data_IF_022328761768
#
_entry.id   IF_022328761768
#
_cell.length_a   1.000
_cell.length_b   1.000
_cell.length_c   1.000
_cell.angle_alpha   90.00
_cell.angle_beta   90.00
_cell.angle_gamma   90.00
#
_symmetry.space_group_name_H-M   'P 1'
#
loop_
_entity.id
_entity.type
_entity.pdbx_description
1 polymer ?
#
# COMPACT_ATOMS: atom_id res chain seq x y z
N UNK A 1 -14.85 3.23 -13.29
CA UNK A 1 -14.14 2.64 -11.96
C UNK A 1 -15.05 1.67 -11.31
N UNK A 2 -15.88 1.11 -11.89
CA UNK A 2 -15.92 -0.55 -11.03
C UNK A 2 -15.27 -1.67 -11.98
N UNK A 3 -15.18 -1.43 -13.42
CA UNK A 3 -14.69 -2.11 -14.37
C UNK A 3 -13.50 -2.24 -14.49
N UNK A 4 -12.26 -1.64 -13.87
CA UNK A 4 -11.23 -1.51 -13.60
C UNK A 4 -10.52 -2.50 -12.25
N UNK A 5 -11.03 -1.69 -11.29
CA UNK A 5 -11.36 -2.43 -9.93
C UNK A 5 -11.25 -3.80 -9.85
N UNK A 6 -12.60 -3.98 -10.43
CA UNK A 6 -12.91 -5.83 -10.69
C UNK A 6 -11.69 -6.75 -11.34
N UNK A 7 -11.48 -5.87 -13.22
CA UNK A 7 -9.96 -6.47 -13.12
C UNK A 7 -8.84 -6.62 -12.37
N UNK A 8 -8.35 -5.59 -11.88
CA UNK A 8 -7.79 -5.98 -10.55
C UNK A 8 -7.58 -6.95 -9.86
N UNK A 9 -8.56 -6.57 -9.21
CA UNK A 9 -9.35 -8.13 -8.14
C UNK A 9 -9.01 -9.58 -9.05
N UNK A 10 -9.42 -9.41 -10.31
CA UNK A 10 -9.48 -10.49 -11.39
C UNK A 10 -8.38 -10.91 -11.74
N UNK A 11 -7.36 -10.20 -11.61
CA UNK A 11 -5.52 -9.96 -11.67
C UNK A 11 -4.82 -10.18 -10.97
N UNK A 12 -5.08 -9.96 -10.16
CA UNK A 12 -4.25 -10.19 -8.41
C UNK A 12 -4.48 -10.77 -7.82
N UNK A 13 -5.70 -11.14 -6.99
CA UNK A 13 -6.80 -11.52 -6.33
C UNK A 13 -6.96 -13.38 -6.52
N UNK A 14 -6.42 -14.09 -5.70
CA UNK A 14 -6.87 -15.61 -6.24
C UNK A 14 -8.82 -15.48 -5.84
N UNK A 15 -8.88 -16.90 -6.97
CA UNK A 15 -10.48 -16.88 -7.12
C UNK A 15 -11.25 -16.99 -5.29
N UNK A 16 -10.54 -17.31 -4.62
CA UNK A 16 -11.08 -17.42 -3.13
C UNK A 16 -11.07 -16.59 -2.27
N UNK A 17 -10.19 -15.26 -3.16
CA UNK A 17 -10.06 -13.99 -1.89
C UNK A 17 -11.04 -12.82 -2.63
N UNK A 18 -11.65 -13.50 -3.72
CA UNK A 18 -12.26 -12.39 -4.08
C UNK A 18 -13.68 -11.56 -3.37
N UNK A 19 -13.89 -10.63 -3.24
CA UNK A 19 -15.40 -10.24 -2.78
C UNK A 19 -15.24 -10.26 -0.48
N UNK A 20 -13.91 -10.69 -0.16
CA UNK A 20 -13.33 -9.51 0.62
C UNK A 20 -12.93 -8.57 1.05
N UNK A 21 -13.82 -7.61 0.97
CA UNK A 21 -14.12 -6.12 0.71
C UNK A 21 -12.49 -5.38 1.90
N UNK A 22 -11.51 -4.92 1.41
CA UNK A 22 -10.93 -3.94 2.07
C UNK A 22 -11.35 -2.41 1.63
N UNK A 23 -12.08 -1.74 1.86
CA UNK A 23 -12.46 -0.88 1.32
C UNK A 23 -10.99 0.20 1.04
N UNK A 24 -10.59 0.46 0.50
CA UNK A 24 -9.67 1.53 -0.08
C UNK A 24 -10.18 2.66 -0.01
N UNK A 25 -9.95 3.72 0.59
CA UNK A 25 -10.02 5.45 0.90
C UNK A 25 -8.10 6.09 0.11
N UNK A 26 -8.62 7.21 -0.55
CA UNK A 26 -7.31 7.59 -0.53
C UNK A 26 -7.61 9.55 -0.16
N UNK A 27 -6.67 9.62 0.25
CA UNK A 27 -6.14 10.80 0.68
C UNK A 27 -4.67 11.31 -0.01
N UNK A 28 -4.92 12.84 -0.92
CA UNK A 28 -3.97 12.75 -0.79
C UNK A 28 -3.83 14.35 -0.40
N UNK A 29 -2.47 14.30 0.52
CA UNK A 29 -1.79 15.52 1.16
C UNK A 29 -0.82 16.18 1.21
N UNK A 30 -0.21 17.76 1.09
CA UNK A 30 0.51 18.46 0.98
C UNK A 30 1.37 18.23 2.19
N UNK A 31 0.72 17.57 3.55
CA UNK A 31 1.40 17.77 5.17
C UNK A 31 1.43 16.08 5.45
N UNK A 32 2.65 15.70 5.44
CA UNK A 32 1.88 14.20 5.79
C UNK A 32 1.64 14.28 7.71
N UNK A 33 2.08 15.29 8.30
CA UNK A 33 1.30 15.20 9.66
C UNK A 33 -0.06 15.21 9.96
N UNK A 34 -0.20 16.10 9.15
CA UNK A 34 -1.97 16.41 9.51
C UNK A 34 -2.87 15.06 9.13
N UNK A 35 -2.02 14.27 7.98
CA UNK A 35 -2.89 13.17 7.94
C UNK A 35 -2.94 11.78 9.45
N UNK A 36 -1.72 11.80 9.66
CA UNK A 36 -1.10 11.17 11.29
C UNK A 36 -2.36 11.64 11.84
N UNK A 37 -2.89 12.93 12.37
CA UNK A 37 -3.60 13.12 13.46
C UNK A 37 -4.74 13.14 12.96
N UNK A 38 -4.91 13.33 11.79
CA UNK A 38 -6.73 12.93 11.57
C UNK A 38 -7.05 11.50 11.09
N UNK A 39 -6.35 10.52 11.35
CA UNK A 39 -6.39 8.69 11.58
C UNK A 39 -5.99 8.17 12.67
N UNK A 40 -4.99 9.13 13.46
CA UNK A 40 -5.06 8.68 14.76
C UNK A 40 -6.71 8.90 15.49
N UNK A 41 -7.55 10.29 14.98
CA UNK A 41 -8.69 10.54 15.39
C UNK A 41 -9.81 9.57 14.75
N UNK A 42 -9.49 9.35 13.71
CA UNK A 42 -10.76 8.49 13.53
C UNK A 42 -10.84 6.99 13.70
N UNK A 43 -9.08 6.05 13.68
CA UNK A 43 -9.02 5.03 14.40
C UNK A 43 -9.65 5.15 15.94
N UNK A 44 -8.99 6.47 16.92
CA UNK A 44 -10.06 6.37 18.27
C UNK A 44 -11.72 6.81 18.29
N UNK A 45 -12.17 7.14 17.13
CA UNK A 45 -13.72 7.53 16.95
C UNK A 45 -14.18 6.01 16.32
N UNK A 46 -13.86 5.41 15.94
CA UNK A 46 -14.18 4.44 14.73
C UNK A 46 -14.67 2.76 14.84
N UNK A 47 -15.16 2.80 16.30
CA UNK A 47 -15.52 0.85 16.78
C UNK A 47 -14.73 0.13 16.79
N UNK A 48 -15.07 -1.31 16.33
CA UNK A 48 -14.55 -2.63 17.01
C UNK A 48 -13.48 -3.02 15.39
N UNK A 49 -13.56 -2.25 14.54
CA UNK A 49 -12.66 -2.85 13.30
C UNK A 49 -11.36 -2.17 13.13
N UNK A 50 -10.53 -3.32 12.08
CA UNK A 50 -8.87 -3.54 12.45
C UNK A 50 -8.78 -2.31 11.06
N UNK A 51 -7.60 -1.72 11.34
CA UNK A 51 -7.32 -0.58 10.08
C UNK A 51 -5.99 -1.22 9.77
N UNK A 52 -5.30 -1.57 8.24
CA UNK A 52 -4.01 -1.70 8.13
C UNK A 52 -3.81 -0.40 6.91
N UNK A 53 -2.80 0.83 7.37
CA UNK A 53 -2.39 1.47 6.44
C UNK A 53 -1.08 1.56 6.21
N UNK A 54 -1.08 2.04 4.49
CA UNK A 54 0.05 2.35 3.99
C UNK A 54 0.38 3.58 3.31
N UNK A 55 0.87 4.58 3.99
CA UNK A 55 1.56 5.47 3.73
C UNK A 55 2.92 5.94 2.98
N UNK A 56 2.82 6.40 1.84
CA UNK A 56 4.24 6.58 1.20
C UNK A 56 4.46 8.07 1.08
N UNK A 57 5.71 8.15 1.41
CA UNK A 57 6.15 9.58 1.69
C UNK A 57 7.04 9.88 0.46
N UNK A 58 7.04 11.33 -0.16
CA UNK A 58 8.02 11.50 -1.23
C UNK A 58 8.72 12.54 -0.96
N UNK A 59 9.57 12.50 -0.22
CA UNK A 59 10.17 13.88 0.26
C UNK A 59 10.78 14.60 -1.20
N UNK A 60 10.44 15.66 -1.34
CA UNK A 60 10.87 16.67 -2.06
C UNK A 60 10.72 18.40 -1.92
N UNK A 61 10.83 19.46 -2.96
CA UNK A 61 10.44 20.76 -2.46
C UNK A 61 9.17 21.23 -1.96
N UNK A 62 8.39 20.23 -2.39
CA UNK A 62 7.27 19.69 -1.50
C UNK A 62 6.75 18.44 -1.49
N UNK A 63 6.67 18.16 -0.21
CA UNK A 63 5.95 16.62 0.24
C UNK A 63 4.79 16.29 -0.44
N UNK A 64 4.73 15.58 -0.78
CA UNK A 64 3.64 14.52 -1.39
C UNK A 64 3.79 13.04 -0.38
N UNK A 65 1.99 13.22 -0.01
CA UNK A 65 1.89 11.73 1.10
C UNK A 65 0.94 11.01 0.28
N UNK A 66 0.74 10.00 -0.15
CA UNK A 66 -0.29 8.84 -0.98
C UNK A 66 -0.62 7.87 0.59
N UNK A 67 -1.76 8.03 1.09
CA UNK A 67 -2.16 7.05 2.47
C UNK A 67 -3.33 6.36 1.45
N UNK A 68 -3.27 4.93 1.63
CA UNK A 68 -4.08 3.88 1.26
C UNK A 68 -4.48 3.41 2.51
N UNK A 69 -5.68 3.20 3.04
CA UNK A 69 -6.49 2.74 4.46
C UNK A 69 -7.38 2.01 3.91
N UNK A 70 -6.89 0.65 4.77
CA UNK A 70 -7.52 -0.98 4.30
C UNK A 70 -8.69 -1.01 5.71
N UNK A 71 -9.62 -1.27 5.41
CA UNK A 71 -10.63 -1.26 6.76
C UNK A 71 -11.06 -2.91 6.75
N UNK A 72 -10.76 -3.73 7.94
CA UNK A 72 -11.06 -5.21 7.54
C UNK A 72 -12.79 -5.36 8.35
N UNK A 73 -12.87 -5.88 7.41
CA UNK A 73 -14.43 -6.35 8.28
C UNK A 73 -14.73 -7.54 9.01
N UNK A 74 -13.40 -8.38 8.86
CA UNK A 74 -13.06 -9.81 10.05
C UNK A 74 -12.23 -9.06 10.81
N UNK A 75 -12.78 -9.94 12.10
CA UNK A 75 -11.20 -9.57 13.23
C UNK A 75 -10.21 -9.77 13.16
N UNK A 76 -9.29 -9.25 13.55
CA UNK A 76 -8.02 -9.99 13.02
C UNK A 76 -7.45 -11.10 13.14
N UNK A 77 -8.09 -11.44 14.43
CA UNK A 77 -7.53 -13.04 15.02
C UNK A 77 -7.78 -13.65 14.07
N UNK A 78 -8.84 -13.70 13.40
CA UNK A 78 -9.64 -14.82 11.90
C UNK A 78 -8.46 -14.73 10.95
N UNK A 79 -7.72 -13.90 10.79
CA UNK A 79 -6.58 -13.71 9.98
C UNK A 79 -5.11 -13.26 10.27
N UNK A 80 -4.94 -14.88 10.46
CA UNK A 80 -3.73 -15.57 11.30
C UNK A 80 -2.33 -15.07 10.48
N UNK A 81 -2.19 -14.67 9.15
CA UNK A 81 -1.33 -14.26 8.73
C UNK A 81 -0.74 -12.74 8.92
N UNK A 82 -2.33 -12.16 8.98
CA UNK A 82 -2.39 -10.74 9.07
C UNK A 82 -1.92 -10.26 10.27
N UNK A 83 -2.40 -10.96 11.24
CA UNK A 83 -2.26 -11.16 12.79
C UNK A 83 -0.84 -11.31 13.51
N UNK A 84 -0.21 -12.17 12.56
CA UNK A 84 1.32 -12.10 13.38
C UNK A 84 2.36 -11.34 12.50
N UNK A 85 2.03 -10.70 11.60
CA UNK A 85 2.35 -9.33 10.79
C UNK A 85 2.30 -8.30 11.51
N UNK A 86 0.96 -7.90 11.75
CA UNK A 86 0.81 -6.48 12.59
C UNK A 86 1.46 -6.90 14.53
N UNK A 87 1.31 -8.51 15.04
CA UNK A 87 1.82 -7.98 16.21
C UNK A 87 3.62 -8.75 16.40
N UNK A 88 4.12 -8.95 14.70
CA UNK A 88 5.88 -8.98 14.21
C UNK A 88 6.60 -8.06 14.85
N UNK A 89 7.84 -8.54 14.65
CA UNK A 89 8.89 -7.46 14.80
C UNK A 89 9.24 -6.77 13.54
N UNK A 90 9.95 -5.93 13.56
CA UNK A 90 10.26 -5.19 11.84
C UNK A 90 10.55 -5.84 11.01
N UNK A 91 11.74 -6.79 11.22
CA UNK A 91 12.83 -7.51 10.89
C UNK A 91 11.16 -8.81 9.89
N UNK A 92 10.61 -9.56 10.67
CA UNK A 92 9.81 -9.84 9.75
C UNK A 92 8.65 -9.06 9.33
N UNK A 93 8.59 -7.86 9.63
CA UNK A 93 7.63 -7.29 8.61
C UNK A 93 8.42 -6.70 7.31
N UNK A 94 9.35 -6.58 7.23
CA UNK A 94 10.50 -5.84 6.26
C UNK A 94 10.52 -7.20 5.79
N UNK A 95 11.10 -8.36 5.85
CA UNK A 95 10.83 -9.71 4.99
C UNK A 95 9.97 -9.40 4.12
N UNK A 96 8.20 -9.74 4.51
CA UNK A 96 7.68 -10.18 4.15
C UNK A 96 6.09 -8.81 3.11
N UNK A 97 6.38 -7.79 3.44
CA UNK A 97 5.77 -6.62 2.87
C UNK A 97 6.80 -6.90 1.43
N UNK A 98 5.42 -6.69 0.10
CA UNK A 98 5.73 -7.07 -0.97
C UNK A 98 4.80 -5.68 -1.30
N UNK A 99 5.14 -4.99 -2.63
CA UNK A 99 4.72 -3.98 -3.44
C UNK A 99 4.55 -4.93 -5.07
N UNK A 100 3.60 -4.82 -5.64
CA UNK A 100 3.35 -5.14 -7.22
C UNK A 100 2.79 -3.95 -7.57
N UNK A 101 3.91 -2.76 -8.65
CA UNK A 101 3.18 -2.10 -9.25
C UNK A 101 2.82 -2.18 -10.79
N UNK A 102 1.63 -1.84 -11.27
CA UNK A 102 1.30 -2.09 -12.52
C UNK A 102 1.09 -0.64 -13.61
N UNK A 103 1.20 0.09 -14.30
CA UNK A 103 0.84 0.61 -15.23
C UNK A 103 0.17 0.89 -16.35
N UNK A 104 -1.30 0.96 -16.05
CA UNK A 104 -2.33 0.34 -17.02
C UNK A 104 -2.49 1.41 -18.39
N UNK A 105 -2.52 2.70 -17.61
CA UNK A 105 -1.88 3.65 -18.71
C UNK A 105 -0.60 4.45 -18.23
N UNK A 106 0.21 5.05 -19.58
CA UNK A 106 1.39 5.65 -19.04
C UNK A 106 2.17 5.53 -20.94
N UNK A 107 3.50 6.37 -20.69
CA UNK A 107 4.67 5.71 -21.64
C UNK A 107 5.58 5.08 -21.17
N UNK A 108 6.05 4.34 -22.29
CA UNK A 108 6.89 3.14 -22.14
C UNK A 108 8.05 3.40 -21.48
N UNK A 109 8.67 4.96 -21.72
CA UNK A 109 9.78 4.98 -20.15
C UNK A 109 9.55 5.01 -19.23
N UNK A 110 8.80 5.43 -18.69
CA UNK A 110 7.95 4.87 -17.26
C UNK A 110 7.34 3.76 -17.31
N UNK A 111 6.79 3.02 -18.08
CA UNK A 111 6.50 1.59 -17.63
C UNK A 111 7.70 0.88 -17.44
N UNK A 112 9.22 1.23 -18.17
CA UNK A 112 10.39 0.86 -17.75
C UNK A 112 10.30 0.65 -16.88
N UNK A 113 10.43 1.90 -16.32
CA UNK A 113 11.51 2.83 -14.91
C UNK A 113 10.73 2.19 -13.93
N UNK A 114 9.56 1.97 -13.68
CA UNK A 114 8.43 1.19 -12.69
C UNK A 114 9.21 -0.15 -12.26
N UNK A 115 9.14 -0.58 -13.60
CA UNK A 115 9.41 -2.01 -13.95
C UNK A 115 8.02 -3.06 -13.84
N UNK A 116 7.89 -4.11 -13.54
CA UNK A 116 6.71 -5.67 -13.41
C UNK A 116 6.86 -6.14 -12.09
N UNK A 117 8.02 -6.05 -12.08
CA UNK A 117 8.34 -7.30 -10.69
C UNK A 117 7.71 -7.07 -9.47
N UNK A 118 7.26 -8.00 -8.36
CA UNK A 118 6.96 -7.80 -7.10
C UNK A 118 8.44 -7.25 -6.39
N UNK A 119 8.29 -6.13 -5.50
CA UNK A 119 9.86 -5.68 -4.80
C UNK A 119 9.40 -6.30 -3.09
N UNK A 120 10.05 -6.26 -2.38
CA UNK A 120 9.68 -6.15 -0.95
C UNK A 120 10.29 -4.72 -0.53
N UNK A 121 9.67 -4.31 0.02
CA UNK A 121 8.97 -2.78 0.42
C UNK A 121 10.31 -2.31 1.66
N UNK A 122 10.37 -3.51 2.60
CA UNK A 122 11.02 -3.17 3.69
C UNK A 122 12.66 -3.76 3.56
N UNK A 123 13.13 -4.47 2.19
CA UNK A 123 14.33 -4.40 2.13
C UNK A 123 15.05 -3.38 1.36
N UNK A 124 13.83 -2.26 0.64
CA UNK A 124 14.49 -1.40 -0.34
C UNK A 124 14.39 -0.28 -0.15
N UNK A 125 13.54 0.13 0.57
CA UNK A 125 13.01 1.35 1.65
C UNK A 125 12.57 1.41 3.26
N UNK A 126 13.67 2.38 3.80
CA UNK A 126 13.23 2.73 5.37
C UNK A 126 11.38 2.49 5.56
N UNK A 127 10.62 1.72 6.45
CA UNK A 127 9.66 1.73 6.84
C UNK A 127 9.54 2.15 8.54
N UNK A 128 8.91 2.88 8.76
CA UNK A 128 8.29 3.52 10.28
C UNK A 128 6.95 2.65 9.96
N UNK A 129 6.75 1.55 11.44
CA UNK A 129 6.09 1.13 12.06
C UNK A 129 5.19 1.95 13.30
N UNK A 130 4.11 1.62 12.69
CA UNK A 130 3.08 2.42 13.74
C UNK A 130 1.82 1.47 14.26
N UNK A 131 1.88 1.04 15.72
CA UNK A 131 0.76 0.35 16.31
C UNK A 131 0.38 1.44 16.95
N UNK A 132 -0.78 1.13 16.90
CA UNK A 132 -2.36 1.45 17.50
C UNK A 132 -2.92 0.20 18.18
N UNK A 133 -3.89 0.35 18.89
CA UNK A 133 -5.07 -0.41 19.10
C UNK A 133 -5.45 -1.39 18.82
N UNK A 134 -6.45 -0.69 17.39
CA UNK A 134 -7.05 -0.91 16.06
C UNK A 134 -6.51 -0.65 14.72
N UNK A 135 -5.20 -0.26 14.68
CA UNK A 135 -4.49 -0.35 13.30
C UNK A 135 -3.12 -0.64 13.17
N UNK A 136 -2.76 -0.53 12.55
CA UNK A 136 -0.98 -0.63 11.85
C UNK A 136 -1.02 0.41 10.51
N UNK A 137 -0.04 1.64 11.01
CA UNK A 137 0.26 2.34 9.88
C UNK A 137 1.72 2.06 9.50
N UNK A 138 1.87 2.09 8.09
CA UNK A 138 3.37 1.69 7.29
C UNK A 138 3.47 3.03 7.24
N UNK A 139 4.58 3.91 7.62
CA UNK A 139 5.43 5.28 6.92
C UNK A 139 6.17 4.61 6.22
N UNK A 140 6.21 4.34 4.37
CA UNK A 140 6.96 4.05 3.41
C UNK A 140 7.62 5.74 2.97
N UNK A 141 8.84 5.61 3.32
CA UNK A 141 9.86 6.37 3.15
C UNK A 141 10.70 6.14 1.73
N UNK A 142 10.10 7.06 0.53
CA UNK A 142 10.76 7.49 -0.74
C UNK A 142 12.03 7.74 -0.60
N UNK A 143 12.59 8.72 0.19
CA UNK A 143 13.46 9.49 0.36
C UNK A 143 14.55 8.30 1.02
N UNK A 144 14.44 7.62 1.50
CA UNK A 144 15.57 6.31 2.21
C UNK A 144 16.74 5.62 0.68
N UNK A 145 16.29 6.12 -0.22
CA UNK A 145 16.79 5.35 -1.41
C UNK A 145 16.77 6.03 -2.70
N UNK A 146 18.16 6.61 -3.10
CA UNK A 146 18.36 7.45 -4.34
C UNK A 146 17.62 6.89 -5.71
N UNK A 147 17.25 5.63 -5.92
CA UNK A 147 16.73 5.03 -6.77
C UNK A 147 15.10 5.65 -6.95
N UNK A 148 14.39 4.99 -6.08
CA UNK A 148 13.06 5.30 -5.66
C UNK A 148 12.81 6.51 -5.76
N UNK A 149 13.35 7.89 -5.10
CA UNK A 149 13.30 8.96 -5.26
C UNK A 149 13.55 9.29 -7.38
N UNK A 150 14.53 8.39 -7.92
CA UNK A 150 14.73 8.66 -9.05
C UNK A 150 13.40 8.56 -10.11
N UNK A 151 12.89 7.09 -9.49
CA UNK A 151 11.34 6.70 -10.02
C UNK A 151 10.51 7.63 -9.62
N UNK A 152 10.11 7.75 -8.69
CA UNK A 152 9.17 8.51 -8.56
C UNK A 152 9.26 10.01 -8.73
N UNK A 153 10.65 10.97 -9.28
CA UNK A 153 10.91 12.30 -9.80
C UNK A 153 10.22 11.70 -11.62
N UNK A 154 10.40 10.55 -11.88
CA UNK A 154 10.29 10.86 -12.98
C UNK A 154 8.13 10.39 -13.18
N UNK A 155 8.13 9.49 -12.48
CA UNK A 155 6.47 9.51 -12.42
C UNK A 155 5.71 10.82 -12.08
N UNK A 156 6.35 11.68 -11.38
CA UNK A 156 5.33 12.86 -11.07
C UNK A 156 5.64 13.63 -12.27
N UNK A 157 6.70 13.75 -12.87
CA UNK A 157 6.54 14.46 -14.53
C UNK A 157 5.85 13.96 -15.71
N UNK A 158 4.86 12.97 -15.23
CA UNK A 158 4.04 12.13 -16.41
C UNK A 158 2.45 11.74 -15.90
N UNK A 159 2.14 12.43 -14.50
CA UNK A 159 1.04 12.29 -13.60
C UNK A 159 -0.14 12.54 -14.16
N UNK A 160 -0.55 13.55 -15.60
CA UNK A 160 -1.27 13.69 -16.50
C UNK A 160 -1.79 12.93 -16.94
N UNK A 161 -1.24 11.85 -17.25
CA UNK A 161 -1.43 11.04 -18.33
C UNK A 161 -0.83 9.36 -18.24
N UNK A 162 -1.04 9.04 -16.85
CA UNK A 162 -0.62 7.73 -15.78
C UNK A 162 -1.82 7.70 -14.84
N UNK A 163 -1.86 5.85 -14.98
CA UNK A 163 -2.39 5.12 -14.05
C UNK A 163 -1.82 3.99 -13.47
N UNK A 164 -1.33 4.04 -12.17
CA UNK A 164 -0.47 2.86 -11.47
C UNK A 164 -1.78 2.26 -10.50
N UNK A 165 -1.47 0.80 -11.06
CA UNK A 165 -2.49 -0.25 -10.09
C UNK A 165 -0.90 -0.58 -8.90
N UNK A 166 -1.41 -0.65 -7.74
CA UNK A 166 -0.50 -1.48 -7.13
C UNK A 166 -1.26 -1.80 -6.11
N UNK A 167 -0.78 -3.01 -5.75
CA UNK A 167 -1.30 -4.16 -4.58
C UNK A 167 -0.13 -4.65 -3.67
N UNK A 168 -0.67 -4.63 -2.59
CA UNK A 168 0.35 -4.96 -1.28
C UNK A 168 0.04 -6.60 -0.64
N UNK A 169 1.09 -7.46 -0.59
CA UNK A 169 1.04 -8.63 -0.35
C UNK A 169 2.06 -8.96 1.34
N UNK A 170 1.25 -9.57 1.66
CA UNK A 170 2.57 -10.05 3.00
C UNK A 170 2.77 -11.75 2.45
N UNK A 171 3.93 -11.96 2.20
CA UNK A 171 4.29 -13.18 1.75
C UNK A 171 4.81 -14.32 2.79
N UNK A 172 4.44 -15.52 3.09
CA UNK A 172 4.31 -16.76 3.78
C UNK A 172 6.03 -17.24 3.23
N UNK A 173 6.94 -17.86 4.24
CA UNK A 173 7.86 -18.37 3.69
C UNK A 173 7.02 -20.31 3.18
N UNK A 174 6.03 -20.71 3.14
CA UNK A 174 5.86 -22.19 2.43
C UNK A 174 4.98 -21.65 1.63
N UNK A 175 5.47 -22.94 0.47
CA UNK A 175 5.05 -23.01 -1.04
C UNK A 175 3.28 -23.87 -0.54
N UNK A 176 2.74 -23.86 -0.22
CA UNK A 176 1.16 -23.81 0.38
C UNK A 176 0.37 -23.28 1.07
N UNK A 177 -0.38 -22.37 0.82
CA UNK A 177 -1.85 -21.35 0.90
C UNK A 177 -1.67 -20.05 0.98
N UNK A 178 -2.79 -19.56 0.97
CA UNK A 178 -2.95 -18.17 0.94
C UNK A 178 -2.17 -16.76 1.28
N UNK A 179 -2.31 -15.87 -0.22
CA UNK A 179 -1.89 -15.03 -0.14
C UNK A 179 -2.88 -13.82 0.25
N UNK A 180 -2.43 -13.10 1.18
CA UNK A 180 -3.78 -11.95 1.70
C UNK A 180 -3.00 -10.92 0.52
N UNK A 181 -3.82 -10.19 -0.23
CA UNK A 181 -3.82 -9.45 -1.37
C UNK A 181 -4.36 -8.42 -1.15
N UNK A 182 -3.65 -6.85 -0.96
CA UNK A 182 -4.46 -5.98 0.08
C UNK A 182 -4.54 -5.06 -1.77
N UNK A 183 -5.69 -4.91 -2.72
CA UNK A 183 -5.30 -4.70 -3.90
C UNK A 183 -5.67 -2.95 -3.49
N UNK A 184 -5.42 -1.99 -4.21
CA UNK A 184 -5.43 -0.96 -4.42
C UNK A 184 -5.67 -0.05 -5.68
N UNK A 185 -6.60 0.11 -6.82
CA UNK A 185 -6.57 0.73 -7.81
C UNK A 185 -6.25 2.22 -7.66
N UNK A 186 -5.25 2.93 -8.32
CA UNK A 186 -4.89 4.16 -7.72
C UNK A 186 -5.18 4.98 -9.38
N UNK A 187 -6.37 5.67 -9.65
CA UNK A 187 -6.25 6.74 -10.44
C UNK A 187 -5.94 7.91 -10.38
N UNK A 188 -4.53 8.21 -10.12
CA UNK A 188 -4.19 9.51 -10.21
C UNK A 188 -4.87 10.39 -11.22
N UNK A 189 -5.77 10.74 -10.67
CA UNK A 189 -5.91 12.42 -11.65
C UNK A 189 -5.70 13.03 -10.81
N UNK A 190 -4.08 14.39 -11.11
CA UNK A 190 -4.22 15.22 -10.40
C UNK A 190 -4.37 16.61 -11.38
#
# INVERSE_FOLDING_TARGET
>A
MSSMHEEAQRRWVPPKLRGQDCRASFAGAKNPFGLRVSMHKYAAQGGNKFFFIVNIQVPGSSTYSLALYYMMDTPLEKVPLLERFVNGDDAFRNSRFKLIPYISKGSWIVKQSVGKKACLIGQALEINYFRGSNYLELGVDIGSSTVARGVVSLVLGYLNNLVIEMAFLIQVIAVYLTKLALVSLLLLFF
#
